data_IF_718368896089
#
_entry.id   IF_718368896089
#
_cell.length_a   1.000
_cell.length_b   1.000
_cell.length_c   1.000
_cell.angle_alpha   90.00
_cell.angle_beta   90.00
_cell.angle_gamma   90.00
#
_symmetry.space_group_name_H-M   'P 1'
#
loop_
_entity.id
_entity.type
_entity.pdbx_description
1 polymer ?
#
# COMPACT_ATOMS: atom_id res chain seq x y z
N UNK A 1 25.35 -6.37 5.47
CA UNK A 1 23.86 -6.97 6.40
C UNK A 1 22.91 -7.31 5.82
N UNK A 2 22.41 -8.51 6.08
CA UNK A 2 21.13 -8.92 5.51
C UNK A 2 19.58 -8.60 6.10
N UNK A 3 20.15 -8.27 7.62
CA UNK A 3 18.54 -7.86 7.95
C UNK A 3 18.91 -6.35 8.11
N UNK A 4 17.49 -5.52 8.30
CA UNK A 4 17.57 -4.56 8.20
C UNK A 4 16.39 -3.97 9.49
N UNK A 5 16.40 -2.62 9.85
CA UNK A 5 14.92 -2.81 11.34
C UNK A 5 15.13 -1.10 11.15
N UNK A 6 14.18 -0.86 11.63
CA UNK A 6 13.68 0.96 11.98
C UNK A 6 12.98 0.80 13.08
N UNK A 7 13.03 1.67 14.10
CA UNK A 7 12.28 1.66 15.49
C UNK A 7 11.82 3.25 15.08
N UNK A 8 10.19 3.37 15.40
CA UNK A 8 10.24 5.28 15.15
C UNK A 8 8.60 5.48 16.20
N UNK A 9 9.12 6.74 17.10
CA UNK A 9 8.48 7.51 17.60
C UNK A 9 7.75 8.76 16.52
N UNK A 10 6.75 8.88 16.40
CA UNK A 10 6.54 9.94 15.17
C UNK A 10 5.13 10.94 15.27
N UNK A 11 4.65 12.09 15.42
CA UNK A 11 3.56 13.04 15.91
C UNK A 11 2.38 11.76 15.31
N UNK A 12 1.80 11.71 16.03
CA UNK A 12 0.49 10.76 15.79
C UNK A 12 -0.64 11.31 14.69
N UNK A 13 -0.50 12.85 14.44
CA UNK A 13 -1.23 13.63 13.29
C UNK A 13 -1.23 12.86 11.94
N UNK A 14 -0.51 12.53 11.85
CA UNK A 14 -1.10 11.83 10.38
C UNK A 14 -1.28 13.46 9.40
N UNK A 15 -2.18 13.06 7.83
CA UNK A 15 -2.35 14.37 7.43
C UNK A 15 -3.76 14.95 7.89
N UNK A 16 -4.09 14.71 9.47
CA UNK A 16 -5.02 15.59 9.97
C UNK A 16 -4.29 17.35 10.43
N UNK A 17 -5.57 18.08 9.96
CA UNK A 17 -5.63 19.69 11.13
C UNK A 17 -6.19 19.35 11.69
N UNK A 18 -5.67 20.28 13.03
CA UNK A 18 -6.13 20.52 14.46
C UNK A 18 -6.37 19.24 15.22
N UNK A 19 -5.75 18.01 15.60
CA UNK A 19 -5.38 17.19 16.03
C UNK A 19 -5.29 17.41 17.78
N UNK A 20 -6.38 17.18 18.57
CA UNK A 20 -6.23 17.31 20.17
C UNK A 20 -6.08 15.82 20.77
N UNK A 21 -4.87 15.95 21.55
CA UNK A 21 -4.51 14.91 22.70
C UNK A 21 -4.27 13.88 21.97
N UNK A 22 -3.75 13.26 20.32
CA UNK A 22 -3.56 12.40 19.96
C UNK A 22 -1.86 11.48 21.21
N UNK A 23 -1.57 10.42 20.89
CA UNK A 23 -0.15 9.60 21.42
C UNK A 23 -0.04 9.67 20.01
N UNK A 24 1.61 9.61 20.11
CA UNK A 24 2.90 9.72 18.98
C UNK A 24 2.16 8.03 18.47
N UNK A 25 3.04 7.61 17.17
CA UNK A 25 2.42 6.61 16.06
C UNK A 25 3.92 5.92 16.52
N UNK A 26 3.78 5.29 17.23
CA UNK A 26 4.90 3.79 17.33
C UNK A 26 5.05 3.20 16.24
N UNK A 27 5.87 3.31 15.72
CA UNK A 27 6.21 2.39 14.55
C UNK A 27 7.43 1.13 14.70
N UNK A 28 7.46 -0.02 14.06
CA UNK A 28 8.13 -0.92 14.17
C UNK A 28 8.44 -1.76 12.11
N UNK A 29 9.69 -1.96 11.78
CA UNK A 29 9.99 -2.61 10.44
C UNK A 29 10.89 -3.28 10.82
N UNK A 30 11.12 -4.25 9.62
CA UNK A 30 12.12 -4.81 9.59
C UNK A 30 12.06 -5.62 8.79
N UNK A 31 13.18 -6.18 7.86
CA UNK A 31 13.35 -6.17 6.07
C UNK A 31 14.55 -7.33 5.92
N UNK A 32 14.54 -8.72 5.68
CA UNK A 32 15.27 -9.54 5.31
C UNK A 32 16.14 -9.59 3.97
N UNK A 33 17.48 -9.28 3.42
CA UNK A 33 17.45 -10.15 2.21
C UNK A 33 17.87 -11.82 2.54
N UNK A 34 17.06 -12.07 2.20
CA UNK A 34 16.89 -13.56 2.05
C UNK A 34 18.21 -14.19 0.93
N UNK A 35 18.20 -13.74 -0.72
CA UNK A 35 18.92 -13.90 -1.67
C UNK A 35 19.35 -12.57 -1.92
N UNK A 36 20.85 -12.59 -2.62
CA UNK A 36 21.00 -11.47 -3.07
C UNK A 36 22.78 -12.15 -3.74
N UNK A 37 22.78 -11.91 -4.98
CA UNK A 37 24.06 -12.15 -5.72
C UNK A 37 23.54 -12.31 -7.44
N UNK A 38 24.09 -13.44 -8.33
CA UNK A 38 23.53 -13.55 -9.43
C UNK A 38 23.19 -15.14 -9.52
N UNK A 39 22.20 -15.48 -10.54
CA UNK A 39 22.54 -16.81 -10.95
C UNK A 39 23.55 -17.24 -11.80
N UNK A 40 22.87 -18.50 -12.50
CA UNK A 40 24.00 -19.66 -12.66
C UNK A 40 23.90 -18.56 -14.03
N UNK A 41 22.82 -17.66 -15.04
CA UNK A 41 23.02 -17.45 -16.26
C UNK A 41 23.52 -15.93 -16.18
N UNK A 42 24.27 -15.38 -14.54
CA UNK A 42 25.04 -14.51 -14.17
C UNK A 42 24.12 -13.10 -14.29
N UNK A 43 22.65 -13.54 -14.59
CA UNK A 43 21.72 -12.34 -14.12
C UNK A 43 21.29 -12.25 -12.71
N UNK A 44 21.43 -10.82 -12.19
CA UNK A 44 20.82 -10.20 -10.92
C UNK A 44 19.78 -11.01 -10.31
N UNK A 45 20.29 -11.44 -9.03
CA UNK A 45 19.00 -12.03 -8.38
C UNK A 45 18.69 -11.40 -6.64
N UNK A 46 17.92 -11.46 -6.59
CA UNK A 46 17.76 -10.43 -4.97
C UNK A 46 15.96 -11.10 -4.48
N UNK A 47 16.45 -11.44 -3.19
CA UNK A 47 14.79 -11.57 -2.62
C UNK A 47 14.56 -10.88 -1.26
N UNK A 48 14.17 -10.16 -0.77
CA UNK A 48 13.56 -9.91 0.29
C UNK A 48 12.16 -9.89 0.78
N UNK A 49 12.14 -10.60 2.13
CA UNK A 49 10.87 -10.68 2.81
C UNK A 49 11.15 -9.25 3.82
N UNK A 50 9.63 -9.03 4.77
CA UNK A 50 9.60 -8.46 5.50
C UNK A 50 8.24 -7.43 6.27
N UNK A 51 8.36 -7.21 6.71
CA UNK A 51 7.13 -6.71 7.80
C UNK A 51 7.04 -5.26 8.35
N UNK A 52 6.09 -5.08 8.70
CA UNK A 52 6.16 -3.56 9.76
C UNK A 52 4.89 -4.12 10.95
N UNK A 53 4.89 -2.99 11.52
CA UNK A 53 3.77 -3.17 13.03
C UNK A 53 3.74 -1.48 13.51
N UNK A 54 2.41 -1.16 13.19
CA UNK A 54 2.24 0.16 14.13
C UNK A 54 1.43 0.08 14.69
N UNK A 55 1.39 0.93 16.31
CA UNK A 55 0.04 1.09 16.82
C UNK A 55 -0.16 2.64 17.50
N UNK A 56 -0.94 3.39 17.95
CA UNK A 56 -1.15 4.47 18.31
C UNK A 56 -2.48 4.80 19.17
N UNK A 57 -2.46 5.83 20.05
CA UNK A 57 -4.38 6.05 20.37
C UNK A 57 -4.70 7.10 20.10
N UNK A 58 -5.35 7.22 19.17
CA UNK A 58 -6.07 8.15 18.19
C UNK A 58 -7.27 8.74 19.67
N UNK A 59 -7.05 10.05 19.19
CA UNK A 59 -8.39 10.79 19.58
C UNK A 59 -9.21 12.02 18.82
N UNK A 60 -10.24 11.69 18.61
CA UNK A 60 -11.19 12.83 17.47
C UNK A 60 -9.99 13.02 16.09
N UNK A 61 -9.68 11.58 15.71
CA UNK A 61 -8.82 11.40 14.31
C UNK A 61 -9.95 11.32 13.17
N UNK A 62 -10.09 11.41 12.06
CA UNK A 62 -10.90 11.34 10.88
C UNK A 62 -9.91 10.21 9.92
N UNK A 63 -10.49 9.33 10.19
CA UNK A 63 -9.86 7.74 9.40
C UNK A 63 -10.80 7.60 8.60
N UNK A 64 -12.15 8.52 8.08
CA UNK A 64 -13.21 7.92 6.97
C UNK A 64 -12.40 8.89 5.42
N UNK A 65 -11.58 9.33 6.19
CA UNK A 65 -10.96 9.51 4.38
C UNK A 65 -10.16 8.28 4.09
N UNK A 66 -9.74 7.83 5.29
CA UNK A 66 -8.61 6.32 4.25
C UNK A 66 -9.24 4.93 4.04
N UNK A 67 -10.76 5.10 5.07
CA UNK A 67 -11.80 4.30 4.64
C UNK A 67 -13.03 4.70 4.20
N UNK A 68 -12.84 4.46 2.97
CA UNK A 68 -14.48 4.57 2.40
C UNK A 68 -15.38 4.37 2.96
N UNK A 69 -16.30 4.84 2.75
CA UNK A 69 -17.73 4.16 3.87
C UNK A 69 -17.91 4.09 5.24
N UNK A 70 -17.09 4.44 5.74
CA UNK A 70 -16.85 4.42 7.51
C UNK A 70 -17.35 6.05 8.22
N UNK A 71 -17.67 6.79 7.37
CA UNK A 71 -17.99 8.00 7.96
C UNK A 71 -19.25 8.23 8.67
N UNK A 72 -20.33 7.31 8.52
CA UNK A 72 -21.99 7.07 9.15
C UNK A 72 -21.14 6.40 9.99
N UNK A 73 -20.72 5.88 10.73
CA UNK A 73 -20.06 4.63 11.61
C UNK A 73 -19.66 5.58 12.76
N UNK A 74 -19.38 7.03 12.36
CA UNK A 74 -18.26 7.77 13.04
C UNK A 74 -16.90 8.25 12.91
N UNK A 75 -16.39 7.15 11.60
CA UNK A 75 -14.75 7.41 11.90
C UNK A 75 -14.40 8.53 11.74
N UNK A 76 -14.87 9.87 11.36
CA UNK A 76 -14.22 11.36 11.12
C UNK A 76 -14.16 11.97 12.27
N UNK A 77 -14.35 11.01 13.60
CA UNK A 77 -14.19 11.79 14.71
C UNK A 77 -13.86 10.65 15.76
N UNK A 78 -12.90 9.42 15.27
CA UNK A 78 -12.69 8.13 15.72
C UNK A 78 -11.69 8.51 17.01
N UNK A 79 -12.06 7.92 18.33
CA UNK A 79 -11.48 7.69 19.63
C UNK A 79 -11.26 6.32 19.70
N UNK A 80 -10.10 6.15 20.17
CA UNK A 80 -9.94 4.67 20.15
C UNK A 80 -8.27 4.16 20.11
N UNK A 81 -8.22 2.89 19.77
CA UNK A 81 -6.59 2.25 18.97
C UNK A 81 -6.61 2.44 17.44
N UNK A 82 -5.78 2.45 17.42
CA UNK A 82 -5.18 1.80 16.23
C UNK A 82 -4.21 0.96 15.67
N UNK A 83 -3.97 -0.14 15.69
CA UNK A 83 -3.30 -1.07 15.07
C UNK A 83 -2.69 -1.47 13.74
N UNK A 84 -1.91 -1.58 13.00
CA UNK A 84 -1.81 -2.09 11.90
C UNK A 84 -0.65 -3.01 11.53
N UNK A 85 -0.63 -3.94 10.88
CA UNK A 85 0.88 -5.05 10.45
C UNK A 85 0.55 -5.02 8.97
N UNK A 86 1.41 -5.33 8.75
CA UNK A 86 1.92 -5.30 7.33
C UNK A 86 3.26 -6.49 7.17
N UNK A 87 3.12 -7.30 5.78
CA UNK A 87 4.21 -8.27 5.26
C UNK A 87 4.46 -7.64 4.03
N UNK A 88 5.72 -7.90 3.16
CA UNK A 88 6.20 -7.38 2.40
C UNK A 88 6.82 -8.82 1.42
N UNK A 89 6.87 -8.64 0.25
CA UNK A 89 7.96 -9.33 -0.78
C UNK A 89 8.53 -8.47 -1.54
N UNK A 90 9.64 -8.58 -1.79
CA UNK A 90 10.23 -8.41 -3.54
C UNK A 90 11.20 -8.96 -3.76
N UNK A 91 11.31 -9.64 -5.20
CA UNK A 91 11.87 -10.27 -5.69
C UNK A 91 12.40 -9.51 -7.34
N UNK A 92 14.10 -9.20 -7.55
CA UNK A 92 13.88 -8.77 -8.36
C UNK A 92 15.35 -9.61 -9.36
N UNK A 93 14.87 -10.67 -10.47
CA UNK A 93 15.14 -11.60 -11.22
C UNK A 93 15.53 -11.53 -12.55
N UNK A 94 16.90 -11.00 -13.26
CA UNK A 94 17.10 -10.94 -14.49
C UNK A 94 15.96 -9.50 -14.57
N UNK A 95 15.44 -10.09 -16.00
CA UNK A 95 14.45 -8.64 -16.23
C UNK A 95 13.31 -8.19 -15.61
N UNK A 96 13.17 -9.23 -14.48
CA UNK A 96 11.78 -9.46 -13.55
C UNK A 96 11.83 -8.82 -12.28
N UNK A 97 11.02 -8.16 -12.27
CA UNK A 97 10.87 -7.24 -10.67
C UNK A 97 9.18 -8.07 -9.98
N UNK A 98 9.29 -8.21 -8.92
CA UNK A 98 7.84 -8.75 -8.41
C UNK A 98 8.03 -7.98 -7.07
N UNK A 99 6.48 -7.57 -6.51
CA UNK A 99 6.52 -7.14 -5.58
C UNK A 99 5.06 -7.65 -5.13
N UNK A 100 5.12 -7.90 -4.01
CA UNK A 100 3.97 -8.15 -3.11
C UNK A 100 3.70 -7.43 -1.65
N UNK A 101 2.66 -7.26 -1.16
CA UNK A 101 2.24 -6.56 0.16
C UNK A 101 0.97 -6.84 0.76
N UNK A 102 1.12 -7.08 1.80
CA UNK A 102 -0.50 -7.05 2.83
C UNK A 102 -0.73 -6.24 3.98
N UNK A 103 -1.17 -5.65 4.29
CA UNK A 103 -1.28 -4.88 5.75
C UNK A 103 -2.77 -5.46 6.00
N UNK A 104 -2.79 -5.08 7.22
CA UNK A 104 -4.15 -5.25 8.08
C UNK A 104 -4.40 -4.66 9.40
N UNK A 105 -5.04 -3.69 8.86
CA UNK A 105 -5.45 -2.35 10.35
C UNK A 105 -6.78 -2.80 10.90
N UNK A 106 -6.91 -2.68 12.69
CA UNK A 106 -7.45 -3.18 13.38
C UNK A 106 -7.52 -1.36 14.04
N UNK A 107 -9.22 -1.09 14.09
CA UNK A 107 -9.68 -0.39 14.91
C UNK A 107 -10.35 -0.14 15.75
N UNK A 108 -10.18 -0.56 17.09
CA UNK A 108 -10.51 -0.41 18.10
C UNK A 108 -11.13 1.02 19.06
N UNK A 109 -12.67 1.18 18.92
CA UNK A 109 -13.17 2.07 19.43
C UNK A 109 -12.89 2.51 20.79
N UNK A 110 -12.70 3.40 21.36
CA UNK A 110 -13.47 3.55 23.27
C UNK A 110 -14.82 4.38 23.33
N UNK A 111 -15.39 4.59 22.39
CA UNK A 111 -17.01 4.93 22.11
C UNK A 111 -18.06 4.20 21.76
N UNK A 112 -19.02 3.89 22.56
CA UNK A 112 -19.76 2.75 22.46
C UNK A 112 -20.60 2.61 21.19
N UNK A 113 -20.77 4.05 20.60
CA UNK A 113 -21.54 4.71 19.66
C UNK A 113 -20.89 4.23 18.21
N UNK A 114 -19.69 4.01 18.49
CA UNK A 114 -19.32 4.10 17.33
C UNK A 114 -18.16 2.44 17.74
N UNK A 115 -18.81 1.45 16.32
CA UNK A 115 -18.10 0.08 16.22
C UNK A 115 -16.61 0.07 15.72
N UNK A 116 -15.89 -0.85 16.49
CA UNK A 116 -14.92 -1.24 16.20
C UNK A 116 -14.45 -1.91 14.77
N UNK A 117 -13.76 -1.71 14.09
CA UNK A 117 -13.39 -2.54 12.89
C UNK A 117 -11.90 -3.04 12.37
N UNK A 118 -11.82 -4.02 11.26
CA UNK A 118 -10.84 -4.10 10.44
C UNK A 118 -11.14 -3.61 9.10
N UNK A 119 -9.48 -3.29 8.80
CA UNK A 119 -9.69 -3.03 7.49
C UNK A 119 -8.37 -3.54 6.61
N UNK A 120 -8.08 -4.22 5.99
CA UNK A 120 -7.35 -4.59 4.98
C UNK A 120 -6.82 -4.59 3.58
N UNK A 121 -6.05 -4.78 3.16
CA UNK A 121 -5.63 -4.61 1.41
C UNK A 121 -4.18 -5.53 1.41
N UNK A 122 -4.11 -5.53 -0.02
CA UNK A 122 -3.20 -6.50 -0.85
C UNK A 122 -2.86 -5.52 -2.06
N UNK A 123 -1.55 -5.79 -2.49
CA UNK A 123 -1.16 -6.18 -4.16
C UNK A 123 0.03 -7.19 -4.09
N UNK A 124 -0.33 -7.69 -5.52
CA UNK A 124 1.09 -8.46 -6.13
C UNK A 124 1.38 -7.55 -7.59
N UNK A 125 2.35 -7.40 -7.58
CA UNK A 125 2.96 -6.73 -9.09
C UNK A 125 4.03 -7.76 -9.39
N UNK A 126 4.04 -7.77 -10.87
CA UNK A 126 4.87 -8.40 -11.83
C UNK A 126 5.77 -7.10 -12.78
N UNK A 127 6.83 -6.51 -12.99
CA UNK A 127 7.04 -5.69 -14.23
C UNK A 127 8.30 -6.51 -15.01
N UNK A 128 7.87 -6.80 -16.17
CA UNK A 128 9.33 -7.17 -17.21
C UNK A 128 9.99 -6.03 -17.69
N UNK A 129 11.53 -5.88 -17.77
CA UNK A 129 11.86 -5.30 -18.65
C UNK A 129 12.04 -5.54 -19.68
N UNK A 130 11.96 -5.63 -20.63
CA UNK A 130 12.25 -5.83 -22.21
C UNK A 130 13.69 -5.54 -22.82
N UNK A 131 14.27 -4.11 -22.36
CA UNK A 131 15.00 -3.70 -22.82
C UNK A 131 15.08 -2.47 -22.15
N UNK A 132 16.72 -1.96 -22.09
CA UNK A 132 16.89 -0.34 -21.19
C UNK A 132 15.60 1.24 -21.45
N UNK A 133 15.09 0.66 -22.52
CA UNK A 133 13.87 1.58 -23.17
C UNK A 133 12.18 1.26 -22.77
N UNK A 134 12.48 0.19 -22.50
CA UNK A 134 10.80 -0.52 -22.08
C UNK A 134 10.23 -1.52 -21.14
N UNK A 135 9.38 -1.46 -20.02
CA UNK A 135 9.09 -2.26 -19.68
C UNK A 135 7.84 -2.18 -19.19
N UNK A 136 7.11 -3.33 -19.12
CA UNK A 136 5.73 -3.53 -18.46
C UNK A 136 5.46 -4.20 -17.56
N UNK A 137 4.58 -3.90 -16.78
CA UNK A 137 3.76 -4.04 -15.22
C UNK A 137 2.18 -4.51 -15.47
N UNK A 138 2.16 -5.43 -14.50
CA UNK A 138 0.51 -5.76 -14.14
C UNK A 138 0.39 -6.13 -12.76
N UNK A 139 -0.53 -5.28 -11.98
CA UNK A 139 -0.40 -5.11 -11.21
C UNK A 139 -2.07 -5.89 -10.79
N UNK A 140 -2.41 -6.46 -9.59
CA UNK A 140 -4.04 -6.80 -8.88
C UNK A 140 -3.73 -6.43 -7.50
N UNK A 141 -4.56 -5.50 -7.11
CA UNK A 141 -4.98 -4.84 -5.89
C UNK A 141 -6.33 -5.03 -5.36
N UNK A 142 -6.30 -5.48 -3.84
CA UNK A 142 -7.77 -5.29 -3.36
C UNK A 142 -7.60 -4.86 -2.50
N UNK A 143 -8.37 -3.78 -1.47
CA UNK A 143 -8.68 -3.08 -0.24
C UNK A 143 -9.92 -2.99 0.53
N UNK A 144 -10.13 -3.43 1.37
CA UNK A 144 -11.38 -3.55 2.06
C UNK A 144 -11.30 -2.37 3.29
N UNK A 145 -12.18 -1.55 3.23
CA UNK A 145 -12.11 -0.56 4.47
C UNK A 145 -12.42 -0.64 5.47
N UNK A 146 -13.90 -2.13 5.62
CA UNK A 146 -14.04 -2.64 6.39
C UNK A 146 -14.66 -4.31 6.84
N UNK A 147 -13.68 -5.10 6.60
CA UNK A 147 -13.89 -6.75 6.31
C UNK A 147 -15.34 -6.96 7.09
N UNK A 148 -16.43 -6.52 7.42
CA UNK A 148 -17.42 -7.04 8.40
C UNK A 148 -18.45 -6.58 7.51
N UNK A 149 -18.44 -6.53 6.55
CA UNK A 149 -19.27 -5.74 4.98
C UNK A 149 -18.98 -6.16 4.04
N UNK A 150 -19.61 -6.23 3.35
CA UNK A 150 -19.54 -6.30 1.82
C UNK A 150 -20.22 -5.29 1.11
N UNK A 151 -19.63 -4.05 0.36
CA UNK A 151 -20.17 -3.63 -0.60
C UNK A 151 -19.40 -2.64 -1.34
N UNK A 152 -19.58 -1.21 -1.43
CA UNK A 152 -19.26 -0.33 -2.51
C UNK A 152 -17.80 -0.16 -2.61
N UNK A 153 -17.56 -0.43 -1.34
CA UNK A 153 -16.02 0.42 -0.60
C UNK A 153 -14.95 -0.81 -0.42
N UNK A 154 -15.19 -1.84 -1.15
CA UNK A 154 -14.63 -3.20 -1.43
C UNK A 154 -13.78 -3.10 -2.67
N UNK A 155 -12.72 -2.66 -2.90
CA UNK A 155 -12.20 -2.35 -4.16
C UNK A 155 -11.23 -3.41 -4.72
N UNK A 156 -11.94 -4.11 -5.98
CA UNK A 156 -10.48 -4.50 -6.06
C UNK A 156 -10.03 -3.62 -8.06
N UNK A 157 -9.07 -3.59 -8.08
CA UNK A 157 -8.20 -2.95 -9.52
C UNK A 157 -7.06 -4.07 -10.14
N UNK A 158 -7.01 -4.39 -11.17
CA UNK A 158 -6.38 -4.55 -12.06
C UNK A 158 -5.21 -3.52 -13.19
N UNK A 159 -4.30 -3.37 -12.76
CA UNK A 159 -3.34 -2.12 -13.49
C UNK A 159 -2.93 -2.66 -14.55
N UNK A 160 -2.73 -2.48 -16.16
CA UNK A 160 -1.61 -2.75 -16.82
C UNK A 160 -0.91 -1.34 -17.35
N UNK A 161 0.26 -1.50 -16.55
CA UNK A 161 1.43 -0.51 -17.09
C UNK A 161 2.24 -0.54 -18.17
N UNK A 162 2.48 0.50 -19.00
CA UNK A 162 3.90 0.44 -19.97
C UNK A 162 4.63 1.39 -19.04
N UNK A 163 5.90 1.63 -19.73
CA UNK A 163 6.97 2.66 -19.30
C UNK A 163 7.79 2.88 -20.41
N UNK A 164 8.39 3.94 -21.05
CA UNK A 164 9.36 4.44 -21.87
C UNK A 164 10.29 5.46 -21.44
N UNK A 165 11.48 4.76 -20.81
CA UNK A 165 12.49 4.91 -20.15
C UNK A 165 13.15 6.02 -21.65
N UNK A 166 13.56 7.20 -21.38
CA UNK A 166 14.48 8.00 -22.54
C UNK A 166 15.62 8.09 -21.82
N UNK A 167 15.27 8.57 -20.72
CA UNK A 167 16.85 8.61 -19.53
C UNK A 167 16.87 8.09 -18.70
N UNK A 168 17.14 6.54 -18.43
CA UNK A 168 16.71 5.92 -17.41
C UNK A 168 15.70 6.40 -16.68
N UNK A 169 15.65 6.40 -14.87
CA UNK A 169 14.64 6.59 -14.65
C UNK A 169 14.73 8.11 -14.16
N UNK A 170 14.92 8.59 -14.83
CA UNK A 170 14.94 10.46 -14.40
C UNK A 170 14.63 11.12 -16.09
N UNK A 171 13.92 10.51 -16.98
CA UNK A 171 13.35 10.61 -17.90
C UNK A 171 12.30 9.68 -18.61
N UNK A 172 10.84 9.78 -17.97
CA UNK A 172 10.29 8.71 -18.47
C UNK A 172 8.72 8.56 -18.56
N UNK A 173 8.24 8.12 -19.36
CA UNK A 173 6.80 8.19 -19.75
C UNK A 173 6.12 6.94 -19.38
N UNK A 174 5.19 7.18 -18.40
CA UNK A 174 4.12 6.23 -17.98
C UNK A 174 3.29 5.88 -18.63
N UNK A 175 2.00 5.05 -18.82
CA UNK A 175 0.72 4.66 -19.55
C UNK A 175 0.25 3.39 -18.60
N UNK A 176 -0.98 4.13 -17.60
CA UNK A 176 -1.49 2.64 -17.25
C UNK A 176 -2.57 3.08 -17.77
N UNK A 177 -3.11 1.37 -18.17
CA UNK A 177 -4.92 1.19 -17.80
C UNK A 177 -5.48 0.47 -16.53
N UNK A 178 -5.81 0.95 -15.72
CA UNK A 178 -6.67 0.59 -14.70
C UNK A 178 -8.29 0.17 -14.75
N UNK A 179 -8.79 -1.36 -14.36
CA UNK A 179 -9.90 -1.57 -14.30
C UNK A 179 -10.30 -2.27 -12.77
N UNK A 180 -10.88 -0.93 -12.40
CA UNK A 180 -11.30 -0.90 -10.81
C UNK A 180 -13.03 -1.46 -10.79
N UNK A 181 -13.48 -2.36 -9.96
CA UNK A 181 -14.49 -2.92 -9.74
C UNK A 181 -14.67 -2.69 -7.73
N UNK A 182 -16.20 -3.00 -7.89
CA UNK A 182 -16.75 -2.73 -6.50
C UNK A 182 -17.21 -4.59 -5.92
N UNK A 183 -17.00 -4.08 -4.60
CA UNK A 183 -17.77 -6.11 -4.06
C UNK A 183 -18.75 -5.50 -4.04
N UNK A 184 -19.66 -4.61 -4.54
CA UNK A 184 -21.29 -4.68 -4.65
C UNK A 184 -21.17 -3.51 -5.31
N UNK A 185 -22.59 -3.69 -6.43
CA UNK A 185 -23.06 -1.90 -7.18
C UNK A 185 -21.91 -1.77 -8.02
N UNK A 186 -21.33 -2.40 -8.44
CA UNK A 186 -20.55 -2.28 -9.49
C UNK A 186 -20.57 -0.98 -10.48
N UNK A 187 -19.49 0.00 -10.98
CA UNK A 187 -19.77 0.71 -11.54
C UNK A 187 -18.42 0.56 -12.91
N UNK A 188 -18.60 1.27 -13.49
CA UNK A 188 -17.42 1.38 -14.90
C UNK A 188 -16.85 2.40 -14.59
N UNK A 189 -15.12 1.88 -13.91
CA UNK A 189 -14.57 2.72 -13.43
C UNK A 189 -13.37 2.79 -14.08
N UNK A 190 -13.30 2.12 -15.19
CA UNK A 190 -11.61 2.04 -16.09
C UNK A 190 -11.39 3.21 -16.02
N UNK A 191 -9.82 3.42 -15.87
CA UNK A 191 -9.09 4.64 -15.99
C UNK A 191 -8.17 4.54 -17.04
N UNK A 192 -7.70 5.57 -17.77
CA UNK A 192 -6.25 5.63 -18.52
C UNK A 192 -5.45 6.67 -18.00
N UNK A 193 -4.49 6.79 -17.58
CA UNK A 193 -3.51 7.39 -16.79
C UNK A 193 -2.48 7.40 -17.36
N UNK A 194 -1.76 9.08 -18.27
CA UNK A 194 -0.54 9.23 -18.52
C UNK A 194 0.34 9.56 -17.37
N UNK A 195 1.29 9.30 -17.11
CA UNK A 195 2.42 10.44 -16.52
C UNK A 195 3.93 10.87 -17.34
N UNK A 196 3.97 11.93 -17.20
CA UNK A 196 5.27 12.28 -17.20
C UNK A 196 5.96 12.45 -16.25
N UNK A 197 7.48 11.79 -16.40
CA UNK A 197 8.57 12.39 -14.93
C UNK A 197 9.72 12.52 -15.47
N UNK A 198 10.19 13.94 -15.47
CA UNK A 198 11.54 14.52 -15.33
C UNK A 198 12.43 15.24 -13.87
N UNK A 199 13.61 14.35 -13.61
CA UNK A 199 13.97 14.77 -12.69
C UNK A 199 15.39 16.06 -13.16
N UNK A 200 15.50 16.86 -12.85
CA UNK A 200 16.29 17.88 -12.66
C UNK A 200 17.32 17.61 -12.39
#
# INVERSE_FOLDING_TARGET
RRLHYYLSAQGGNGANSNPHGIAPLLGARAVWTVREGKRADKLPSRLTVGGAFSTRSARNLDFASALSGTRPLGYGAFSGRDTRWNLELAADEGPWRWRGEYFSGRFASDKAAVPSLNADGWYVQGCYQWNPKWATCLRYEAFDPNTGVVDKNDLHSTTLGMTYFRRGNDDKLMLNYVWQREGAGAARNEALIAQYQHRL
#
